data_IF_050446547908
#
_entry.id   IF_050446547908
#
_cell.length_a   1.000
_cell.length_b   1.000
_cell.length_c   1.000
_cell.angle_alpha   90.00
_cell.angle_beta   90.00
_cell.angle_gamma   90.00
#
_symmetry.space_group_name_H-M   'P 1'
#
loop_
_entity.id
_entity.type
_entity.pdbx_description
1 polymer ?
#
# COMPACT_ATOMS: atom_id res chain seq x y z
N UNK A 1 8.09 -20.69 10.03
CA UNK A 1 7.70 -19.06 10.15
C UNK A 1 6.46 -18.96 10.84
N UNK A 2 6.54 -18.21 12.11
CA UNK A 2 5.16 -17.99 12.59
C UNK A 2 5.34 -16.52 11.76
N UNK A 3 4.11 -15.87 11.64
CA UNK A 3 3.67 -15.02 11.00
C UNK A 3 2.51 -13.72 12.01
N UNK A 4 2.83 -12.47 12.29
CA UNK A 4 1.76 -12.04 12.93
C UNK A 4 1.23 -11.15 12.11
N UNK A 5 0.14 -10.39 11.68
CA UNK A 5 -0.72 -9.77 10.93
C UNK A 5 -1.39 -8.84 11.95
N UNK A 6 -0.88 -7.22 11.46
CA UNK A 6 -1.56 -5.73 12.16
C UNK A 6 -2.04 -5.61 10.85
N UNK A 7 -3.58 -4.29 10.72
CA UNK A 7 -4.47 -3.81 10.02
C UNK A 7 -4.87 -5.26 8.61
N UNK A 8 -4.79 -6.33 9.26
CA UNK A 8 -4.80 -7.32 8.26
C UNK A 8 -6.31 -7.09 6.95
N UNK A 9 -6.85 -6.38 7.25
CA UNK A 9 -7.85 -6.21 6.16
C UNK A 9 -8.44 -7.50 6.03
N UNK A 10 -9.03 -7.88 4.98
CA UNK A 10 -9.22 -9.27 4.76
C UNK A 10 -8.67 -10.19 4.00
N UNK A 11 -7.05 -9.95 4.50
CA UNK A 11 -6.36 -11.10 4.96
C UNK A 11 -4.90 -10.95 3.46
N UNK A 12 -5.50 -10.07 2.79
CA UNK A 12 -4.22 -9.83 1.25
C UNK A 12 -2.73 -10.65 2.01
N UNK A 13 -2.18 -10.32 2.99
CA UNK A 13 -1.27 -10.98 2.77
C UNK A 13 -0.83 -12.50 3.53
N UNK A 14 -1.95 -12.47 3.82
CA UNK A 14 -2.08 -14.37 4.50
C UNK A 14 -2.22 -15.25 3.53
N UNK A 15 -3.54 -14.73 2.46
CA UNK A 15 -3.81 -15.23 0.89
C UNK A 15 -2.44 -15.37 0.21
N UNK A 16 -1.54 -14.74 0.44
CA UNK A 16 0.18 -14.57 -0.51
C UNK A 16 1.02 -15.38 0.02
N UNK A 17 0.92 -15.61 1.60
CA UNK A 17 2.05 -16.24 1.84
C UNK A 17 1.08 -18.34 2.43
N UNK A 18 0.36 -18.08 2.52
CA UNK A 18 -0.49 -19.54 2.33
C UNK A 18 -0.43 -20.06 0.94
N UNK A 19 -0.25 -19.44 -0.34
CA UNK A 19 -0.74 -19.83 -1.54
C UNK A 19 1.46 -19.89 -2.22
N UNK A 20 2.06 -19.73 -1.24
CA UNK A 20 3.19 -19.89 -1.44
C UNK A 20 3.65 -21.50 -0.29
N UNK A 21 3.55 -21.28 0.68
CA UNK A 21 3.40 -22.48 1.42
C UNK A 21 2.74 -22.17 2.63
N UNK A 22 2.00 -22.90 3.15
CA UNK A 22 0.95 -22.99 4.18
C UNK A 22 1.76 -23.25 5.33
N UNK A 23 2.74 -24.37 4.76
CA UNK A 23 3.57 -25.28 6.42
C UNK A 23 4.87 -24.90 6.28
N UNK A 24 5.18 -24.05 5.60
CA UNK A 24 6.01 -22.47 5.76
C UNK A 24 5.92 -21.34 6.64
N UNK A 25 4.68 -20.75 5.84
CA UNK A 25 4.39 -19.72 6.47
C UNK A 25 2.81 -19.65 7.69
N UNK A 26 3.11 -19.91 9.01
CA UNK A 26 2.21 -20.23 9.91
C UNK A 26 2.01 -18.66 10.33
N UNK A 27 0.35 -18.25 9.99
CA UNK A 27 -0.48 -17.11 10.64
C UNK A 27 -0.72 -17.09 12.09
N UNK A 28 0.16 -17.25 13.20
CA UNK A 28 -0.23 -17.57 14.53
C UNK A 28 -1.32 -16.80 15.18
N UNK A 29 -1.31 -14.92 14.61
CA UNK A 29 -2.42 -14.33 15.31
C UNK A 29 -2.48 -13.04 14.21
N UNK A 30 -3.76 -12.00 14.37
CA UNK A 30 -3.91 -11.20 13.30
C UNK A 30 -4.82 -10.34 13.96
N UNK A 31 -4.95 -8.98 13.73
CA UNK A 31 -5.65 -8.20 14.18
C UNK A 31 -6.23 -6.85 13.23
N UNK A 32 -7.68 -6.89 12.78
CA UNK A 32 -8.26 -6.09 12.45
C UNK A 32 -9.65 -5.19 12.94
N UNK A 33 -8.65 -3.86 12.84
CA UNK A 33 -10.21 -2.84 13.77
C UNK A 33 -10.13 -1.58 12.84
N UNK A 34 -11.85 -1.30 12.44
CA UNK A 34 -11.91 0.08 11.44
C UNK A 34 -12.88 1.32 12.50
N UNK A 35 -12.21 1.77 13.65
CA UNK A 35 -13.08 2.56 14.51
C UNK A 35 -13.50 3.81 13.54
N UNK A 36 -13.83 4.13 12.69
CA UNK A 36 -14.92 4.94 12.30
C UNK A 36 -16.20 4.07 11.81
N UNK A 37 -16.29 2.72 11.88
CA UNK A 37 -17.43 1.85 11.45
C UNK A 37 -18.17 1.18 12.34
N UNK A 38 -19.35 1.45 12.46
CA UNK A 38 -20.12 0.05 13.54
C UNK A 38 -20.06 -1.30 13.37
N UNK A 39 -19.77 -1.67 11.90
CA UNK A 39 -20.06 -3.08 11.63
C UNK A 39 -18.54 -2.95 11.00
N UNK A 40 -18.04 -4.48 11.30
CA UNK A 40 -16.71 -4.88 11.05
C UNK A 40 -16.02 -5.44 9.92
N UNK A 41 -16.69 -5.04 8.89
CA UNK A 41 -16.63 -6.26 7.95
C UNK A 41 -15.70 -7.25 7.23
N UNK A 42 -14.36 -6.09 7.36
CA UNK A 42 -13.25 -6.84 7.01
C UNK A 42 -12.71 -7.53 8.24
N UNK A 43 -13.05 -7.62 8.97
CA UNK A 43 -12.50 -8.72 10.54
C UNK A 43 -13.44 -9.55 10.08
N UNK A 44 -15.38 -9.52 9.59
CA UNK A 44 -15.75 -10.35 9.62
C UNK A 44 -15.71 -11.50 8.33
N UNK A 45 -15.08 -10.36 7.31
CA UNK A 45 -14.54 -11.27 5.93
C UNK A 45 -13.57 -12.22 6.15
N UNK A 46 -12.43 -11.58 7.23
CA UNK A 46 -11.29 -12.07 7.57
C UNK A 46 -11.91 -13.30 8.85
N UNK A 47 -12.30 -13.16 9.44
CA UNK A 47 -12.65 -14.51 10.16
C UNK A 47 -13.66 -15.89 9.29
N UNK A 48 -14.19 -15.03 8.28
CA UNK A 48 -15.27 -16.03 7.44
C UNK A 48 -14.34 -17.13 6.67
N UNK A 49 -13.16 -16.16 6.06
CA UNK A 49 -12.14 -16.98 4.92
C UNK A 49 -11.22 -17.94 6.09
N UNK A 50 -10.82 -17.58 6.84
CA UNK A 50 -9.50 -18.46 7.53
C UNK A 50 -9.93 -18.69 9.35
N UNK A 51 -11.21 -18.63 9.68
CA UNK A 51 -11.81 -19.16 11.07
C UNK A 51 -11.32 -18.13 11.81
N UNK A 52 -11.89 -17.88 13.35
CA UNK A 52 -11.61 -16.86 14.21
C UNK A 52 -10.35 -16.72 15.09
N UNK A 53 -9.79 -18.44 15.35
CA UNK A 53 -8.79 -18.49 15.91
C UNK A 53 -6.99 -17.58 15.81
N UNK A 54 -7.10 -17.18 16.96
CA UNK A 54 -5.77 -16.27 16.52
C UNK A 54 -6.39 -14.72 16.28
N UNK A 55 -7.62 -14.24 15.91
CA UNK A 55 -7.89 -13.29 15.01
C UNK A 55 -8.33 -12.31 16.40
N UNK A 56 -8.08 -11.14 16.46
CA UNK A 56 -8.36 -10.04 17.67
C UNK A 56 -9.14 -8.62 16.65
N UNK A 57 -10.47 -8.22 17.05
CA UNK A 57 -11.24 -7.41 16.37
C UNK A 57 -11.17 -5.99 17.58
N UNK A 58 -9.93 -5.70 18.01
CA UNK A 58 -9.91 -4.56 19.00
C UNK A 58 -8.78 -3.43 18.37
N UNK A 59 -9.12 -2.14 19.06
CA UNK A 59 -7.98 -1.13 18.38
C UNK A 59 -6.80 -1.21 18.99
N UNK A 60 -5.93 -1.67 18.05
CA UNK A 60 -4.25 -2.25 19.05
C UNK A 60 -3.71 -1.54 19.81
N UNK A 61 -3.89 -0.06 19.59
CA UNK A 61 -3.38 0.64 21.06
C UNK A 61 -3.61 0.62 21.93
N UNK A 62 -5.05 -0.54 22.19
CA UNK A 62 -5.39 -1.26 23.27
C UNK A 62 -4.63 -2.96 23.94
N UNK A 63 -4.36 -3.37 22.63
CA UNK A 63 -3.74 -4.37 22.90
C UNK A 63 -2.10 -4.71 23.59
N UNK A 64 -2.44 -5.11 24.51
CA UNK A 64 -1.16 -5.12 25.19
C UNK A 64 0.13 -6.41 24.15
N UNK A 65 1.11 -5.77 24.19
CA UNK A 65 2.13 -6.45 23.36
C UNK A 65 2.33 -8.21 23.85
N UNK A 66 1.97 -8.39 25.04
CA UNK A 66 2.24 -9.13 25.83
C UNK A 66 1.49 -10.42 25.00
N UNK A 67 -0.02 -9.74 24.85
CA UNK A 67 -0.79 -10.35 24.44
C UNK A 67 -0.87 -10.81 22.67
N UNK A 68 0.10 -10.34 21.94
CA UNK A 68 0.64 -10.82 20.53
C UNK A 68 1.76 -11.73 21.11
N UNK A 69 1.69 -12.93 20.31
CA UNK A 69 2.44 -14.44 20.38
C UNK A 69 3.66 -13.89 19.76
N UNK A 70 4.68 -14.73 20.66
CA UNK A 70 6.12 -14.26 19.09
C UNK A 70 6.08 -14.63 18.29
N UNK A 71 6.77 -14.03 17.19
CA UNK A 71 6.84 -14.48 16.18
C UNK A 71 7.94 -14.13 14.95
N UNK A 72 8.21 -14.83 13.97
CA UNK A 72 9.08 -14.25 13.22
C UNK A 72 9.50 -12.87 12.15
N UNK A 73 8.07 -13.42 12.07
CA UNK A 73 7.53 -12.45 10.36
C UNK A 73 6.40 -11.37 11.26
N UNK A 74 6.10 -9.79 11.04
CA UNK A 74 5.31 -9.23 10.99
C UNK A 74 5.49 -8.79 9.79
N UNK A 75 3.38 -8.51 9.64
CA UNK A 75 2.99 -8.57 8.64
C UNK A 75 1.92 -7.24 8.14
N UNK A 76 2.06 -5.94 7.62
CA UNK A 76 1.32 -4.72 8.37
C UNK A 76 1.18 -3.86 7.03
N UNK A 77 -0.56 -4.01 6.78
CA UNK A 77 -0.82 -2.81 5.84
C UNK A 77 -1.32 -1.59 6.86
N UNK A 78 -0.72 -0.50 7.53
CA UNK A 78 -1.42 0.34 7.81
C UNK A 78 -1.96 1.20 7.14
N UNK A 79 -2.62 2.05 7.60
CA UNK A 79 -3.87 3.27 6.40
C UNK A 79 -2.67 4.09 6.79
N UNK A 80 -2.67 4.90 5.71
CA UNK A 80 -2.53 6.55 4.66
C UNK A 80 -3.69 7.30 5.55
N UNK A 81 -4.08 7.33 6.42
CA UNK A 81 -5.07 8.66 7.02
C UNK A 81 -4.49 8.54 8.16
N UNK A 82 -4.37 10.12 8.49
CA UNK A 82 -3.43 11.04 9.24
C UNK A 82 -1.85 10.69 9.42
N UNK A 83 -1.58 11.24 8.03
CA UNK A 83 0.12 11.52 7.96
C UNK A 83 0.47 12.66 9.11
N UNK A 84 0.68 12.23 10.51
CA UNK A 84 1.58 13.49 11.46
C UNK A 84 2.92 12.40 12.19
N UNK A 85 3.22 11.54 11.37
CA UNK A 85 3.73 10.40 12.41
C UNK A 85 4.94 11.84 13.34
N UNK A 86 5.21 13.28 12.95
CA UNK A 86 5.81 14.26 13.58
C UNK A 86 4.75 14.98 14.48
N UNK A 87 3.52 14.97 14.43
CA UNK A 87 2.82 15.11 14.98
C UNK A 87 2.81 14.66 16.45
N UNK A 88 3.23 13.30 15.95
CA UNK A 88 2.86 12.04 17.67
C UNK A 88 4.48 12.46 18.42
N UNK A 89 5.60 12.79 17.61
CA UNK A 89 6.42 12.84 18.23
C UNK A 89 6.39 14.00 19.11
N UNK A 90 5.89 15.41 18.30
CA UNK A 90 6.29 16.75 19.37
C UNK A 90 4.93 16.61 20.38
N UNK A 91 3.81 15.62 20.56
CA UNK A 91 3.33 15.51 21.51
C UNK A 91 3.40 14.16 22.52
N UNK A 92 4.54 13.18 22.35
CA UNK A 92 5.34 12.16 22.56
C UNK A 92 5.60 13.02 24.00
N UNK A 93 5.91 14.30 24.31
CA UNK A 93 6.03 14.69 25.26
C UNK A 93 4.90 14.87 26.16
N UNK A 94 3.25 14.50 26.00
CA UNK A 94 1.93 14.76 26.33
C UNK A 94 1.50 13.41 26.30
N UNK A 95 1.13 12.60 27.15
CA UNK A 95 0.20 11.55 27.23
C UNK A 95 -1.33 12.20 26.79
N UNK A 96 -2.24 11.57 25.77
CA UNK A 96 -3.49 12.06 25.29
C UNK A 96 -3.92 11.99 24.14
N UNK A 97 -2.59 12.10 22.75
CA UNK A 97 -3.09 12.51 21.78
C UNK A 97 -4.40 11.27 20.96
N UNK A 98 -5.81 11.48 20.58
CA UNK A 98 -6.29 11.07 19.43
C UNK A 98 -6.18 10.70 18.31
N UNK A 99 -6.13 9.23 18.57
CA UNK A 99 -5.40 8.53 16.89
C UNK A 99 -4.31 8.93 16.71
N UNK A 100 -3.37 8.00 17.82
CA UNK A 100 -2.52 8.32 17.38
C UNK A 100 -1.77 7.03 15.74
N UNK A 101 -0.68 7.62 15.46
CA UNK A 101 -0.52 7.01 14.03
C UNK A 101 -0.42 5.65 13.69
N UNK A 102 -0.85 4.57 13.10
CA UNK A 102 -0.41 3.09 13.36
C UNK A 102 1.21 2.91 13.13
N UNK A 103 1.58 3.35 12.66
CA UNK A 103 3.39 3.25 12.52
C UNK A 103 3.77 3.09 14.04
N UNK A 104 3.09 4.23 15.04
CA UNK A 104 3.43 3.76 16.29
C UNK A 104 3.46 2.61 17.14
N UNK A 105 2.13 1.89 16.48
CA UNK A 105 1.94 1.13 16.87
C UNK A 105 2.71 -0.55 16.81
N UNK A 106 3.25 -0.24 15.33
CA UNK A 106 3.54 -1.15 14.45
C UNK A 106 5.35 -1.32 15.68
N UNK A 107 5.92 -0.13 15.86
CA UNK A 107 7.14 0.49 16.49
C UNK A 107 7.12 0.05 17.95
N UNK A 108 5.88 0.11 18.68
CA UNK A 108 5.36 -0.16 19.81
C UNK A 108 6.05 -1.42 20.04
N UNK A 109 5.12 -2.10 19.21
CA UNK A 109 5.17 -3.89 19.18
C UNK A 109 6.54 -4.48 18.88
N UNK A 110 7.45 -4.06 17.89
CA UNK A 110 8.74 -4.29 17.91
C UNK A 110 9.63 -4.29 18.89
N UNK A 111 9.72 -2.68 19.49
CA UNK A 111 10.61 -2.02 20.67
C UNK A 111 10.07 -3.25 21.97
N UNK A 112 8.45 -3.19 22.47
CA UNK A 112 8.41 -3.91 23.69
C UNK A 112 8.52 -5.56 22.92
N UNK A 113 8.62 -6.09 22.01
CA UNK A 113 9.27 -7.48 22.01
C UNK A 113 10.47 -7.48 21.78
N UNK A 114 12.21 -6.59 21.92
CA UNK A 114 13.12 -6.47 22.56
C UNK A 114 13.65 -7.60 21.85
N UNK A 115 14.16 -8.10 22.18
CA UNK A 115 15.08 -9.34 22.17
C UNK A 115 14.17 -10.44 20.95
N UNK A 116 12.85 -10.47 21.05
CA UNK A 116 12.21 -11.53 20.23
C UNK A 116 11.13 -10.86 19.32
N UNK A 117 11.64 -9.72 18.82
CA UNK A 117 11.53 -9.04 18.48
C UNK A 117 11.81 -9.86 16.93
N UNK A 118 10.42 -9.54 15.81
CA UNK A 118 10.74 -10.11 14.20
C UNK A 118 11.77 -10.01 13.49
N UNK A 119 12.07 -10.95 12.77
CA UNK A 119 13.39 -11.00 12.02
C UNK A 119 13.15 -10.15 10.79
N UNK A 120 11.90 -9.96 10.62
CA UNK A 120 11.44 -9.56 8.99
C UNK A 120 9.57 -9.08 9.95
N UNK A 121 10.14 -8.06 8.67
CA UNK A 121 8.81 -7.07 8.98
C UNK A 121 8.46 -6.94 6.97
N UNK A 122 7.42 -6.96 6.78
CA UNK A 122 6.53 -7.14 5.57
C UNK A 122 5.48 -5.90 5.52
N UNK A 123 5.82 -4.80 5.05
CA UNK A 123 4.92 -3.67 5.34
C UNK A 123 4.37 -3.22 4.08
N UNK A 124 3.08 -2.84 4.12
CA UNK A 124 2.44 -2.38 2.68
C UNK A 124 2.22 -1.06 3.01
N UNK A 125 2.04 0.05 2.08
CA UNK A 125 1.32 1.30 2.20
C UNK A 125 1.23 2.10 0.72
N UNK A 126 0.84 3.15 0.42
CA UNK A 126 0.28 3.77 -0.72
C UNK A 126 1.69 4.12 -1.00
N UNK A 127 2.18 4.50 -2.30
CA UNK A 127 3.17 5.29 -2.75
C UNK A 127 3.38 6.53 -2.34
N UNK A 128 2.15 7.43 -1.97
CA UNK A 128 2.31 8.90 -1.47
C UNK A 128 3.29 9.07 -0.29
N UNK A 129 3.13 7.95 0.53
CA UNK A 129 4.03 7.63 1.87
C UNK A 129 5.59 8.63 1.48
N UNK A 130 6.05 8.20 0.17
CA UNK A 130 7.34 8.34 -0.11
C UNK A 130 7.80 10.24 -0.42
N UNK A 131 6.30 10.90 -0.33
CA UNK A 131 6.44 12.28 -0.36
C UNK A 131 5.38 13.37 0.53
N UNK A 132 5.30 11.94 1.61
CA UNK A 132 4.25 12.60 3.01
C UNK A 132 5.00 13.73 3.48
N UNK A 133 4.73 14.53 4.48
CA UNK A 133 3.90 14.96 4.27
C UNK A 133 3.70 16.09 2.90
N UNK A 134 3.03 16.81 2.27
CA UNK A 134 3.17 17.72 1.42
C UNK A 134 4.24 19.03 1.05
N UNK A 135 4.26 19.41 1.91
CA UNK A 135 5.09 20.27 2.93
C UNK A 135 6.18 20.36 2.96
N UNK A 136 6.80 19.20 3.27
CA UNK A 136 7.84 18.77 4.00
C UNK A 136 8.14 17.11 3.44
N UNK A 137 8.46 17.26 2.05
CA UNK A 137 8.62 15.95 1.04
C UNK A 137 9.46 14.80 1.75
N UNK A 138 9.03 13.52 1.99
CA UNK A 138 9.84 12.24 2.31
C UNK A 138 9.81 12.27 3.89
N UNK A 139 9.61 13.40 4.73
CA UNK A 139 9.48 13.33 6.41
C UNK A 139 9.27 12.44 7.00
N UNK A 140 8.03 11.93 6.78
CA UNK A 140 7.43 10.70 7.58
C UNK A 140 7.98 9.58 6.87
N UNK A 141 8.54 9.31 6.13
CA UNK A 141 8.97 8.06 5.54
C UNK A 141 10.52 8.07 6.26
N UNK A 142 11.16 9.21 6.15
CA UNK A 142 12.31 9.46 6.91
C UNK A 142 12.55 9.02 8.07
N UNK A 143 10.86 8.92 9.06
CA UNK A 143 11.03 8.55 10.40
C UNK A 143 10.59 7.25 10.36
N UNK A 144 10.04 6.80 9.80
CA UNK A 144 10.04 5.18 9.63
C UNK A 144 11.31 4.89 9.73
N UNK A 145 11.70 5.35 8.53
CA UNK A 145 13.45 4.44 8.31
C UNK A 145 14.34 4.61 9.49
N UNK A 146 14.58 5.82 9.87
CA UNK A 146 15.09 6.34 11.20
C UNK A 146 14.79 5.60 12.27
N UNK A 147 13.54 5.09 12.72
CA UNK A 147 12.91 4.52 13.68
C UNK A 147 13.48 2.75 13.36
N UNK A 148 13.46 2.51 12.56
CA UNK A 148 13.95 0.71 11.76
C UNK A 148 15.12 0.86 12.21
N UNK A 149 16.13 1.69 11.69
CA UNK A 149 17.32 1.89 12.00
C UNK A 149 17.95 1.80 13.17
N UNK A 150 17.27 2.39 14.40
CA UNK A 150 17.39 2.34 15.70
C UNK A 150 17.16 1.11 16.08
N UNK A 151 16.16 0.73 15.77
CA UNK A 151 16.18 -1.04 16.03
C UNK A 151 16.72 -2.16 15.61
N UNK A 152 17.44 -1.59 15.17
CA UNK A 152 18.18 -2.54 14.16
C UNK A 152 18.06 -3.70 12.98
N UNK A 153 17.06 -2.84 11.86
CA UNK A 153 16.72 -3.13 10.69
C UNK A 153 17.62 -2.29 9.56
N UNK A 154 17.87 -3.47 8.83
CA UNK A 154 18.10 -3.30 7.07
C UNK A 154 17.11 -2.84 6.42
N UNK A 155 16.75 -2.26 5.52
CA UNK A 155 15.44 -2.17 5.01
C UNK A 155 15.39 -2.06 3.49
N UNK A 156 14.77 -2.43 2.98
CA UNK A 156 14.51 -2.21 1.20
C UNK A 156 12.74 -2.19 1.11
N UNK A 157 12.46 -1.07 0.17
CA UNK A 157 11.69 -0.68 -0.20
C UNK A 157 11.18 -0.80 -1.82
N UNK A 158 10.62 -1.04 -2.77
CA UNK A 158 9.66 -1.06 -3.82
C UNK A 158 8.19 -0.27 -3.91
N UNK A 159 8.29 0.68 -4.64
CA UNK A 159 6.86 1.53 -5.51
C UNK A 159 6.77 0.21 -6.70
N UNK A 160 5.52 -1.11 -6.42
CA UNK A 160 5.16 -1.87 -7.33
C UNK A 160 3.66 -1.11 -7.59
N UNK A 161 2.97 -1.22 -8.86
CA UNK A 161 2.34 -0.90 -10.07
C UNK A 161 1.94 -2.66 -10.07
N UNK A 162 0.72 -3.23 -10.14
CA UNK A 162 0.89 -4.71 -9.97
C UNK A 162 0.29 -4.92 -11.45
N UNK A 163 -0.15 -3.68 -12.14
CA UNK A 163 -0.58 -4.12 -13.56
C UNK A 163 1.26 -4.36 -14.61
N UNK A 164 2.23 -3.51 -14.14
CA UNK A 164 3.70 -3.65 -14.56
C UNK A 164 4.05 -4.70 -14.34
N UNK A 165 3.56 -5.80 -13.71
CA UNK A 165 4.15 -7.72 -13.36
C UNK A 165 2.76 -8.28 -13.66
N UNK A 166 1.84 -7.98 -14.58
CA UNK A 166 1.07 -8.84 -15.64
C UNK A 166 -0.65 -8.97 -15.02
N UNK A 167 -0.61 -8.23 -13.58
CA UNK A 167 -1.77 -8.35 -13.06
C UNK A 167 -2.99 -7.31 -13.43
N UNK A 168 -4.10 -7.32 -13.62
CA UNK A 168 -5.26 -6.73 -14.29
C UNK A 168 -5.66 -5.72 -13.57
N UNK A 169 -5.23 -5.24 -12.92
CA UNK A 169 -5.54 -3.76 -12.10
C UNK A 169 -4.46 -2.98 -11.99
N UNK A 170 -4.09 -1.17 -11.95
CA UNK A 170 -3.11 -0.17 -12.01
C UNK A 170 -3.86 -0.12 -10.58
N UNK A 171 -2.86 -0.72 -9.63
CA UNK A 171 -2.93 -0.60 -8.46
C UNK A 171 -0.88 -0.59 -7.86
N UNK A 172 -0.46 0.67 -7.50
CA UNK A 172 0.64 1.01 -6.99
C UNK A 172 0.73 1.17 -5.57
N UNK A 173 1.24 0.37 -4.91
CA UNK A 173 1.45 0.55 -3.62
C UNK A 173 3.39 0.44 -3.31
N UNK A 174 3.96 0.70 -2.22
CA UNK A 174 5.10 0.85 -1.37
C UNK A 174 4.73 -0.58 -0.48
N UNK A 175 5.72 -1.04 -1.48
CA UNK A 175 5.97 -2.36 -0.24
C UNK A 175 7.78 -2.09 0.42
N UNK A 176 7.86 -2.59 1.90
CA UNK A 176 8.71 -2.05 2.56
C UNK A 176 8.94 -3.64 3.13
N UNK A 177 10.76 -3.73 3.22
CA UNK A 177 10.88 -5.13 3.61
C UNK A 177 12.27 -4.39 4.94
N UNK A 178 11.66 -5.32 6.06
CA UNK A 178 13.35 -4.82 6.61
C UNK A 178 13.57 -6.35 7.38
N UNK A 179 14.86 -6.04 7.95
CA UNK A 179 15.74 -7.52 8.44
C UNK A 179 16.22 -7.07 9.04
N UNK A 180 16.05 -7.75 10.36
CA UNK A 180 16.66 -7.52 11.92
C UNK A 180 18.65 -7.81 11.32
N UNK A 181 19.21 -7.28 11.91
CA UNK A 181 20.64 -7.15 11.83
C UNK A 181 20.84 -7.84 12.56
N UNK A 182 21.69 -9.07 11.85
CA UNK A 182 22.57 -10.14 12.18
C UNK A 182 21.59 -11.24 12.23
N UNK A 183 20.21 -11.41 11.31
CA UNK A 183 19.79 -12.18 10.22
C UNK A 183 21.07 -12.65 9.61
N UNK A 184 20.62 -13.80 8.90
CA UNK A 184 21.58 -14.41 7.84
C UNK A 184 20.59 -13.57 6.36
N UNK A 185 19.22 -13.50 6.60
CA UNK A 185 19.13 -12.29 5.11
C UNK A 185 19.96 -10.91 5.37
N UNK A 186 19.58 -10.48 6.37
CA UNK A 186 20.66 -8.58 6.80
C UNK A 186 22.28 -9.08 6.26
N UNK A 187 23.02 -10.36 6.60
CA UNK A 187 24.16 -10.34 5.86
C UNK A 187 24.43 -10.33 4.65
N UNK A 188 23.22 -10.77 3.86
CA UNK A 188 23.82 -11.11 2.46
C UNK A 188 23.47 -9.96 1.83
N UNK A 189 22.83 -8.50 2.37
CA UNK A 189 23.19 -7.47 1.94
C UNK A 189 24.43 -6.84 2.38
N UNK A 190 25.45 -6.93 1.38
CA UNK A 190 26.79 -6.39 1.33
C UNK A 190 26.93 -5.35 0.61
N UNK A 191 25.82 -5.25 -0.95
CA UNK A 191 26.41 -3.74 -1.76
C UNK A 191 24.73 -3.56 -1.66
N UNK A 192 24.41 -2.14 -1.12
CA UNK A 192 23.03 -1.72 -1.07
C UNK A 192 22.79 -1.44 -2.66
N UNK A 193 23.18 -0.69 -3.19
CA UNK A 193 22.98 -0.83 -4.82
C UNK A 193 22.47 -2.00 -5.47
N UNK A 194 23.73 -2.97 -5.33
CA UNK A 194 23.25 -4.17 -6.07
C UNK A 194 21.93 -4.97 -5.42
N UNK A 195 22.10 -4.89 -4.16
CA UNK A 195 20.64 -5.42 -3.52
C UNK A 195 19.55 -4.72 -4.34
N UNK A 196 19.53 -3.46 -3.54
CA UNK A 196 18.56 -2.79 -4.61
C UNK A 196 17.75 -2.54 -6.18
N UNK A 197 18.97 -3.14 -6.58
CA UNK A 197 18.70 -3.36 -8.35
C UNK A 197 18.90 -4.67 -8.64
N UNK A 198 19.58 -5.67 -8.34
CA UNK A 198 19.70 -7.09 -8.65
C UNK A 198 19.10 -8.44 -7.85
N UNK A 199 20.13 -8.15 -6.24
CA UNK A 199 20.11 -9.02 -5.40
C UNK A 199 19.41 -9.59 -4.45
N UNK A 200 18.21 -7.78 -4.11
CA UNK A 200 17.31 -7.74 -2.76
C UNK A 200 15.97 -8.76 -3.05
N UNK A 201 15.56 -9.06 -2.02
CA UNK A 201 14.14 -9.69 -2.15
C UNK A 201 13.19 -9.24 -3.10
N UNK A 202 13.09 -7.73 -3.09
CA UNK A 202 12.49 -7.00 -4.25
C UNK A 202 12.63 -6.79 -5.44
N UNK A 203 13.98 -7.12 -5.84
CA UNK A 203 14.61 -7.12 -7.39
C UNK A 203 14.59 -8.58 -7.32
N UNK A 204 14.49 -9.55 -7.06
CA UNK A 204 14.34 -10.86 -7.55
C UNK A 204 12.82 -10.78 -7.71
N UNK A 205 11.64 -10.34 -6.97
CA UNK A 205 10.57 -10.85 -6.96
C UNK A 205 9.47 -9.81 -8.11
N UNK A 206 10.49 -8.25 -8.07
CA UNK A 206 10.10 -7.68 -9.21
C UNK A 206 11.27 -6.87 -10.04
N UNK A 207 11.87 -7.76 -11.30
CA UNK A 207 12.82 -7.23 -12.04
C UNK A 207 12.69 -6.01 -12.53
N UNK A 208 13.39 -5.00 -12.82
CA UNK A 208 13.59 -3.64 -12.89
C UNK A 208 15.16 -3.22 -13.37
N UNK A 209 14.68 -1.96 -14.41
CA UNK A 209 16.19 -1.49 -14.18
C UNK A 209 16.15 -0.28 -14.38
N UNK A 210 17.55 0.17 -14.07
CA UNK A 210 17.80 1.69 -13.54
C UNK A 210 17.64 2.48 -14.34
N UNK A 211 16.74 3.73 -14.54
CA UNK A 211 16.16 4.60 -15.45
C UNK A 211 17.34 6.11 -14.94
N UNK A 212 18.51 5.18 -15.84
CA UNK A 212 19.84 5.93 -15.97
C UNK A 212 19.61 6.84 -16.98
N UNK A 213 18.92 8.45 -16.79
CA UNK A 213 19.24 9.14 -18.51
C UNK A 213 20.29 9.28 -19.02
N UNK A 214 20.47 9.56 -20.20
CA UNK A 214 21.41 9.60 -21.11
C UNK A 214 22.70 10.26 -20.12
N UNK A 215 23.52 9.04 -19.94
CA UNK A 215 24.83 9.27 -19.53
C UNK A 215 25.32 8.78 -18.09
N UNK A 216 25.93 7.27 -18.33
CA UNK A 216 26.95 6.63 -17.59
C UNK A 216 25.91 6.12 -16.44
N UNK A 217 26.68 4.86 -16.02
CA UNK A 217 26.49 4.25 -14.90
C UNK A 217 27.47 5.26 -13.20
N UNK A 218 26.12 6.04 -12.88
CA UNK A 218 26.79 6.82 -11.98
C UNK A 218 26.19 5.90 -10.86
N UNK A 219 26.78 5.66 -9.82
CA UNK A 219 27.13 4.89 -8.45
C UNK A 219 25.97 5.34 -7.71
N UNK A 220 25.51 4.50 -7.01
CA UNK A 220 24.21 5.40 -6.10
C UNK A 220 24.77 5.99 -4.74
N UNK A 221 25.02 7.45 -4.99
CA UNK A 221 25.62 8.18 -3.90
C UNK A 221 24.36 7.97 -2.80
N UNK A 222 25.30 7.55 -1.54
CA UNK A 222 23.86 7.36 -0.16
C UNK A 222 23.66 8.81 0.35
N UNK A 223 22.60 9.14 1.05
CA UNK A 223 22.54 10.42 2.19
C UNK A 223 22.27 9.64 3.44
N UNK A 224 22.50 9.94 4.56
CA UNK A 224 22.37 9.73 5.84
C UNK A 224 21.18 10.49 6.30
N UNK A 225 20.35 9.78 7.25
CA UNK A 225 19.36 10.21 8.20
C UNK A 225 19.24 10.42 9.78
N UNK A 226 21.23 10.02 9.90
CA UNK A 226 21.77 10.40 11.17
C UNK A 226 21.85 12.01 10.92
N UNK A 227 21.74 12.70 11.86
CA UNK A 227 21.82 13.90 12.57
C UNK A 227 22.63 13.92 13.65
N UNK A 228 23.55 15.15 13.55
CA UNK A 228 24.46 15.54 15.08
C UNK A 228 23.59 14.87 16.62
N UNK A 229 22.37 15.01 16.31
CA UNK A 229 21.95 14.64 17.87
C UNK A 229 21.23 13.02 17.84
N UNK A 230 21.05 12.69 16.55
CA UNK A 230 20.38 10.99 16.75
C UNK A 230 19.23 11.12 17.07
N UNK A 231 18.33 12.96 17.08
CA UNK A 231 17.22 12.55 17.68
C UNK A 231 15.81 12.42 16.40
N UNK A 232 15.12 12.52 16.02
CA UNK A 232 14.00 11.96 15.84
C UNK A 232 13.15 13.71 15.48
N UNK A 233 13.10 14.44 16.94
CA UNK A 233 12.83 15.58 16.65
C UNK A 233 13.25 16.79 15.81
N UNK A 234 14.71 16.33 15.87
CA UNK A 234 15.16 17.12 14.63
C UNK A 234 15.40 16.57 13.40
N UNK A 235 14.97 15.55 13.36
CA UNK A 235 15.16 14.77 11.74
C UNK A 235 13.52 15.36 11.68
N UNK A 236 12.45 15.38 12.40
CA UNK A 236 11.51 15.52 11.76
C UNK A 236 11.26 17.18 11.43
N UNK A 237 11.83 18.31 11.79
CA UNK A 237 11.70 19.74 11.86
C UNK A 237 12.90 19.90 10.67
N UNK A 238 13.63 19.24 10.44
CA UNK A 238 14.68 19.49 9.77
C UNK A 238 15.10 19.39 8.26
N UNK A 239 14.65 17.75 8.39
CA UNK A 239 14.64 16.81 6.78
C UNK A 239 13.38 17.67 6.06
N UNK A 240 14.56 17.67 4.66
CA UNK A 240 13.65 18.36 3.78
C UNK A 240 13.31 19.86 4.16
N UNK A 241 13.43 20.72 4.97
CA UNK A 241 12.66 22.20 5.48
C UNK A 241 12.32 22.67 4.51
N UNK A 242 13.23 22.50 3.34
CA UNK A 242 13.02 23.47 1.89
C UNK A 242 12.07 22.90 0.95
N UNK A 243 11.70 21.80 1.26
CA UNK A 243 10.71 20.78 0.57
C UNK A 243 11.31 21.10 -1.28
N UNK A 244 12.39 21.11 -1.08
CA UNK A 244 12.62 21.56 -2.79
C UNK A 244 13.71 20.06 -3.78
N UNK A 245 13.64 18.95 -2.95
CA UNK A 245 13.59 17.91 -3.14
C UNK A 245 12.65 16.74 -3.21
N UNK A 246 12.80 15.48 -3.77
CA UNK A 246 11.91 14.26 -3.78
C UNK A 246 13.33 13.46 -3.20
N UNK A 247 13.45 13.12 -1.79
CA UNK A 247 14.44 12.51 -1.54
C UNK A 247 14.73 10.83 -1.42
N UNK A 248 13.34 10.50 -1.68
CA UNK A 248 12.81 9.30 -2.02
C UNK A 248 12.60 8.64 -3.11
N UNK A 249 13.51 7.68 -3.99
CA UNK A 249 13.11 7.28 -5.36
C UNK A 249 11.71 6.47 -5.60
N UNK A 250 11.38 5.28 -6.12
CA UNK A 250 10.33 4.23 -6.72
C UNK A 250 11.31 3.14 -5.99
N UNK A 251 12.55 2.78 -5.52
CA UNK A 251 12.95 1.96 -5.11
C UNK A 251 14.24 1.92 -4.33
N UNK A 252 15.15 1.75 -3.37
CA UNK A 252 15.95 1.77 -2.35
C UNK A 252 15.96 1.06 -1.31
N UNK A 253 17.31 0.90 -0.39
CA UNK A 253 17.65 0.07 0.68
C UNK A 253 18.49 1.59 1.78
N UNK A 254 18.05 1.47 2.95
CA UNK A 254 18.79 1.80 4.34
C UNK A 254 19.14 0.92 4.80
N UNK A 255 20.48 1.57 5.32
CA UNK A 255 21.60 0.50 5.90
C UNK A 255 22.03 1.23 7.16
N UNK A 256 22.22 1.09 8.43
CA UNK A 256 23.00 2.12 9.75
C UNK A 256 22.35 3.43 9.48
N UNK A 257 21.13 3.97 8.93
CA UNK A 257 21.21 5.42 8.51
C UNK A 257 21.39 5.98 7.55
N UNK A 258 22.38 5.11 6.68
CA UNK A 258 22.74 5.47 5.28
C UNK A 258 21.62 4.94 4.42
N UNK A 259 21.06 5.86 3.45
CA UNK A 259 20.04 5.63 2.40
C UNK A 259 20.43 5.66 1.03
N UNK A 260 20.46 4.37 0.23
CA UNK A 260 20.84 4.54 -1.14
C UNK A 260 19.31 4.04 -1.96
N UNK A 261 19.14 4.99 -2.81
CA UNK A 261 17.88 5.14 -3.67
C UNK A 261 17.69 5.48 -5.25
N UNK A 262 16.92 5.09 -6.24
CA UNK A 262 16.92 5.25 -7.58
C UNK A 262 15.68 4.84 -7.97
N UNK A 263 15.35 6.03 -8.83
CA UNK A 263 14.56 5.66 -10.18
C UNK A 263 14.69 4.64 -10.56
N UNK A 264 13.74 3.27 -10.90
CA UNK A 264 14.24 2.30 -11.83
C UNK A 264 12.15 2.15 -12.51
N UNK A 265 12.13 1.45 -13.66
CA UNK A 265 11.50 0.80 -14.37
C UNK A 265 11.22 -0.40 -14.41
N UNK A 266 9.82 -1.18 -14.32
CA UNK A 266 9.89 -2.69 -14.24
C UNK A 266 10.35 -3.31 -15.46
N UNK A 267 10.63 -4.26 -15.12
CA UNK A 267 11.36 -4.92 -16.05
C UNK A 267 10.31 -6.57 -16.03
N UNK A 268 9.32 -6.77 -17.01
CA UNK A 268 8.25 -7.81 -16.96
C UNK A 268 8.07 -8.12 -18.64
N UNK A 269 8.23 -9.54 -18.81
CA UNK A 269 8.15 -9.95 -20.46
C UNK A 269 7.03 -11.07 -20.22
N UNK A 270 6.28 -11.30 -19.01
CA UNK A 270 5.39 -12.53 -18.81
C UNK A 270 3.94 -11.64 -19.35
N UNK A 271 3.13 -12.42 -19.43
CA UNK A 271 1.30 -12.03 -20.00
C UNK A 271 1.17 -11.52 -18.81
N UNK A 272 0.47 -10.10 -19.69
CA UNK A 272 -0.24 -8.95 -18.62
C UNK A 272 -1.87 -9.58 -19.29
N UNK A 273 -2.59 -9.07 -17.94
CA UNK A 273 -3.79 -9.76 -17.81
C UNK A 273 -4.77 -8.31 -18.12
N UNK A 274 -5.99 -8.10 -18.56
CA UNK A 274 -6.74 -7.24 -19.12
C UNK A 274 -8.00 -7.26 -17.93
N UNK A 275 -8.71 -6.42 -18.30
CA UNK A 275 -10.08 -6.31 -17.44
C UNK A 275 -10.87 -7.20 -18.08
N UNK A 276 -10.86 -7.26 -19.55
CA UNK A 276 -11.42 -8.36 -20.85
C UNK A 276 -11.15 -9.72 -20.10
N UNK A 277 -9.82 -9.95 -19.99
CA UNK A 277 -9.80 -11.44 -19.37
C UNK A 277 -10.12 -11.75 -18.29
N UNK A 278 -10.21 -10.72 -17.31
CA UNK A 278 -10.88 -11.09 -15.79
C UNK A 278 -12.58 -11.49 -16.53
N UNK A 279 -13.24 -10.60 -16.93
CA UNK A 279 -14.92 -10.63 -16.89
C UNK A 279 -14.98 -11.90 -17.81
N UNK A 280 -13.99 -12.22 -18.71
CA UNK A 280 -14.72 -13.79 -19.71
C UNK A 280 -13.71 -14.95 -18.93
N UNK A 281 -13.36 -14.93 -18.17
CA UNK A 281 -13.27 -15.71 -16.76
C UNK A 281 -14.48 -16.06 -15.70
N UNK A 282 -14.92 -14.69 -15.52
CA UNK A 282 -16.28 -14.05 -14.33
C UNK A 282 -17.30 -15.28 -15.65
N UNK A 283 -17.55 -14.97 -16.46
CA UNK A 283 -18.87 -15.33 -16.91
C UNK A 283 -18.80 -16.75 -17.36
N UNK A 284 -17.91 -17.64 -17.34
CA UNK A 284 -17.62 -18.85 -17.74
C UNK A 284 -17.70 -19.52 -16.16
N UNK A 285 -17.58 -19.26 -14.73
CA UNK A 285 -17.85 -19.74 -13.67
C UNK A 285 -19.00 -19.01 -13.46
N UNK A 286 -19.76 -18.16 -13.45
CA UNK A 286 -20.87 -17.14 -12.49
C UNK A 286 -22.11 -16.58 -13.27
N UNK A 287 -22.92 -17.89 -12.87
CA UNK A 287 -24.28 -16.55 -13.43
C UNK A 287 -24.29 -14.91 -13.12
N UNK A 288 -23.78 -13.80 -13.88
CA UNK A 288 -24.71 -12.49 -13.72
C UNK A 288 -25.71 -12.06 -13.86
N UNK A 289 -26.42 -11.77 -12.36
CA UNK A 289 -27.31 -11.07 -12.29
C UNK A 289 -28.10 -10.36 -12.75
N UNK A 290 -28.93 -9.60 -13.74
CA UNK A 290 -28.99 -8.56 -14.16
C UNK A 290 -29.27 -7.35 -13.41
N UNK A 291 -28.93 -7.49 -12.07
CA UNK A 291 -28.66 -6.68 -10.98
C UNK A 291 -27.21 -5.82 -11.31
N UNK A 292 -26.74 -6.88 -11.56
CA UNK A 292 -24.99 -6.08 -12.08
C UNK A 292 -24.76 -5.26 -13.58
N UNK A 293 -25.73 -5.18 -14.41
CA UNK A 293 -26.01 -4.65 -15.40
C UNK A 293 -26.34 -3.45 -15.92
N UNK A 294 -25.54 -2.57 -16.41
CA UNK A 294 -26.17 -0.98 -16.60
C UNK A 294 -27.10 -0.88 -17.19
N UNK A 295 -28.36 -0.62 -17.03
CA UNK A 295 -29.43 -0.49 -17.87
C UNK A 295 -29.31 0.87 -18.67
N UNK A 296 -30.14 0.54 -20.27
CA UNK A 296 -29.98 1.54 -20.96
C UNK A 296 -30.03 2.98 -20.73
N UNK A 297 -31.00 3.11 -19.73
CA UNK A 297 -31.93 4.45 -19.10
C UNK A 297 -30.47 4.76 -18.03
N UNK A 298 -29.76 4.45 -18.15
CA UNK A 298 -28.71 5.10 -16.79
C UNK A 298 -27.34 5.35 -17.76
N UNK A 299 -27.15 4.47 -18.88
CA UNK A 299 -26.18 5.65 -19.71
C UNK A 299 -25.71 7.01 -19.96
N UNK A 300 -26.79 7.52 -19.86
CA UNK A 300 -26.38 9.11 -19.93
C UNK A 300 -25.74 9.51 -18.93
N UNK A 301 -26.53 9.13 -17.82
CA UNK A 301 -26.04 9.12 -16.24
C UNK A 301 -25.21 9.10 -16.33
N UNK A 302 -24.26 7.77 -16.25
CA UNK A 302 -23.38 7.58 -16.09
C UNK A 302 -21.78 8.12 -17.18
N UNK A 303 -22.36 8.45 -18.60
CA UNK A 303 -21.73 9.38 -18.75
C UNK A 303 -21.41 11.14 -18.74
N UNK A 304 -22.49 11.72 -18.07
CA UNK A 304 -22.09 12.34 -17.65
C UNK A 304 -21.42 12.10 -16.15
N UNK A 305 -21.59 11.35 -15.18
CA UNK A 305 -20.97 11.64 -14.17
C UNK A 305 -19.19 10.92 -14.30
N UNK A 306 -18.89 10.57 -15.67
CA UNK A 306 -17.58 9.99 -16.21
C UNK A 306 -16.61 11.59 -17.14
N UNK A 307 -17.71 11.81 -16.97
CA UNK A 307 -17.45 13.40 -18.08
C UNK A 307 -16.68 14.28 -17.26
N UNK A 308 -15.64 15.17 -17.90
CA UNK A 308 -15.08 16.23 -17.93
C UNK A 308 -16.39 17.21 -17.04
N UNK A 309 -15.93 17.82 -15.87
CA UNK A 309 -17.00 19.12 -15.56
C UNK A 309 -15.63 20.32 -14.83
N UNK A 310 -16.20 21.09 -15.28
CA UNK A 310 -16.11 22.59 -15.07
C UNK A 310 -17.34 23.30 -15.21
N UNK A 311 -17.53 23.82 -13.78
CA UNK A 311 -19.08 24.24 -13.62
C UNK A 311 -19.07 25.01 -12.14
N UNK A 312 -19.43 26.43 -12.14
CA UNK A 312 -19.43 26.95 -11.16
C UNK A 312 -20.67 26.02 -10.07
N UNK A 313 -20.18 26.03 -9.25
CA UNK A 313 -20.62 25.30 -7.80
C UNK A 313 -20.54 26.37 -6.56
N UNK A 314 -21.99 25.76 -5.54
CA UNK A 314 -22.00 27.10 -4.48
C UNK A 314 -22.11 26.46 -3.07
N UNK A 315 -21.19 26.42 -2.29
CA UNK A 315 -21.48 25.70 -1.03
C UNK A 315 -22.96 26.39 -0.53
N UNK A 316 -23.10 25.09 0.60
CA UNK A 316 -24.25 25.73 1.67
C UNK A 316 -24.03 26.90 2.28
N UNK A 317 -22.48 27.65 2.22
CA UNK A 317 -22.90 28.62 2.95
C UNK A 317 -22.84 30.20 1.68
N UNK A 318 -23.39 29.92 0.83
CA UNK A 318 -23.70 30.82 -0.45
C UNK A 318 -22.11 30.90 -1.32
N UNK A 319 -21.12 30.47 -0.65
CA UNK A 319 -19.49 30.79 -1.66
C UNK A 319 -19.67 30.31 -2.88
N UNK A 320 -19.42 30.67 -3.83
CA UNK A 320 -19.38 30.23 -5.23
C UNK A 320 -17.88 29.81 -5.36
N UNK A 321 -17.34 28.76 -6.15
CA UNK A 321 -16.68 28.41 -6.75
C UNK A 321 -16.64 27.73 -8.07
N UNK A 322 -15.45 27.82 -8.87
CA UNK A 322 -15.19 27.40 -10.07
C UNK A 322 -15.20 25.38 -9.90
N UNK A 323 -15.75 24.63 -10.14
CA UNK A 323 -15.32 22.96 -9.86
C UNK A 323 -15.30 22.85 -11.29
N UNK A 324 -13.66 22.28 -11.17
CA UNK A 324 -13.08 21.55 -12.31
C UNK A 324 -12.47 20.18 -11.71
N UNK A 325 -13.14 18.74 -12.79
CA UNK A 325 -12.45 17.72 -12.45
C UNK A 325 -12.71 17.11 -13.93
N UNK A 326 -11.38 16.43 -14.27
CA UNK A 326 -10.75 15.88 -15.40
C UNK A 326 -11.88 14.61 -15.44
N UNK A 327 -12.08 14.12 -16.78
CA UNK A 327 -12.83 12.78 -17.06
C UNK A 327 -12.37 11.78 -16.92
N UNK A 328 -13.24 10.87 -15.93
CA UNK A 328 -12.60 9.19 -16.75
C UNK A 328 -13.17 9.17 -17.39
N UNK A 329 -12.54 7.29 -18.37
CA UNK A 329 -12.81 6.57 -19.32
C UNK A 329 -14.15 6.19 -18.83
N UNK A 330 -15.12 6.24 -20.23
CA UNK A 330 -16.48 5.62 -20.31
C UNK A 330 -17.00 5.05 -21.46
N UNK A 331 -17.40 3.76 -21.51
CA UNK A 331 -16.88 2.76 -20.74
C UNK A 331 -15.61 2.52 -20.08
N UNK A 332 -15.16 1.78 -19.22
CA UNK A 332 -13.92 1.40 -18.99
C UNK A 332 -13.56 0.39 -19.68
N UNK A 333 -12.57 0.70 -20.30
CA UNK A 333 -11.86 -0.05 -21.76
C UNK A 333 -11.19 -2.12 -20.80
N UNK A 334 -12.08 -2.38 -22.32
CA UNK A 334 -11.26 -3.87 -21.57
C UNK A 334 -10.48 -4.69 -22.29
N UNK A 335 -9.41 -3.91 -23.30
CA UNK A 335 -7.85 -3.99 -23.76
C UNK A 335 -7.00 -3.71 -22.47
N UNK A 336 -7.11 -3.39 -21.45
CA UNK A 336 -5.81 -3.22 -20.16
C UNK A 336 -6.58 -2.85 -19.09
N UNK A 337 -5.56 -3.02 -18.18
CA UNK A 337 -5.77 -3.23 -16.66
C UNK A 337 -6.75 -2.51 -16.05
N UNK A 338 -7.33 -2.95 -15.59
CA UNK A 338 -8.68 -2.09 -14.90
C UNK A 338 -7.93 -0.93 -13.93
N UNK A 339 -9.09 0.00 -13.44
CA UNK A 339 -8.32 1.30 -12.58
C UNK A 339 -8.16 0.74 -11.14
N UNK A 340 -7.54 1.13 -10.09
CA UNK A 340 -7.36 1.11 -9.09
C UNK A 340 -9.32 0.94 -8.55
N UNK A 341 -9.33 0.19 -7.85
CA UNK A 341 -11.05 -0.10 -6.85
C UNK A 341 -11.00 0.80 -5.62
N UNK A 342 -11.53 1.47 -5.64
CA UNK A 342 -11.33 2.09 -4.07
C UNK A 342 -12.89 1.66 -3.47
N UNK A 343 -12.80 2.12 -1.66
CA UNK A 343 -13.65 1.94 -1.33
C UNK A 343 -15.08 2.06 -1.71
N UNK A 344 -15.12 4.21 -1.63
CA UNK A 344 -16.06 4.39 -2.51
C UNK A 344 -17.36 3.56 -4.01
N UNK A 345 -16.87 2.61 -4.57
CA UNK A 345 -17.20 1.71 -5.08
C UNK A 345 -18.38 1.28 -4.69
N UNK A 346 -18.16 0.24 -3.67
CA UNK A 346 -19.18 -0.34 -3.17
C UNK A 346 -20.69 -0.10 -2.62
N UNK A 347 -20.89 1.41 -2.83
CA UNK A 347 -22.48 2.06 -2.65
C UNK A 347 -23.09 1.66 -3.32
N UNK A 348 -24.48 1.34 -3.03
CA UNK A 348 -25.33 1.44 -4.07
C UNK A 348 -25.98 2.82 -5.24
N UNK A 349 -25.05 3.38 -4.90
CA UNK A 349 -25.03 4.90 -5.70
C UNK A 349 -24.66 4.85 -7.08
N UNK A 350 -24.81 5.19 -7.94
CA UNK A 350 -24.04 5.72 -9.07
C UNK A 350 -22.83 6.54 -8.30
N UNK A 351 -21.10 6.59 -8.90
CA UNK A 351 -20.09 7.36 -8.31
C UNK A 351 -19.66 7.04 -9.59
N UNK A 352 -19.01 8.66 -9.61
CA UNK A 352 -17.60 8.70 -10.81
C UNK A 352 -16.46 7.14 -10.38
N UNK A 353 -16.58 6.99 -9.40
CA UNK A 353 -15.18 5.93 -9.45
C UNK A 353 -15.57 4.67 -9.35
N UNK A 354 -16.92 4.19 -9.87
CA UNK A 354 -17.69 3.00 -10.21
C UNK A 354 -17.05 2.43 -11.55
N UNK A 355 -16.26 1.50 -11.57
CA UNK A 355 -15.99 0.78 -12.93
C UNK A 355 -17.37 0.13 -13.95
N UNK A 356 -17.37 0.68 -14.77
CA UNK A 356 -18.56 0.47 -15.66
C UNK A 356 -18.18 0.07 -17.41
N UNK A 357 -18.64 -1.25 -17.61
CA UNK A 357 -17.84 -1.54 -18.78
C UNK A 357 -19.08 -1.70 -19.77
N UNK A 358 -19.42 -1.57 -20.82
CA UNK A 358 -20.62 -1.98 -22.01
C UNK A 358 -20.09 -3.03 -22.60
N UNK A 359 -21.50 -3.72 -22.77
CA UNK A 359 -21.77 -5.31 -23.61
C UNK A 359 -20.94 -4.79 -24.89
N UNK A 360 -20.06 -5.77 -25.30
CA UNK A 360 -19.99 -5.57 -26.88
C UNK A 360 -21.15 -5.89 -27.94
N UNK A 361 -20.98 -4.98 -28.39
CA UNK A 361 -21.96 -5.01 -29.93
C UNK A 361 -21.33 -6.22 -30.49
N UNK A 362 -22.41 -7.23 -30.55
CA UNK A 362 -22.29 -7.99 -32.11
C UNK A 362 -21.19 -9.34 -31.06
N UNK A 363 -21.54 -10.05 -30.70
CA UNK A 363 -20.85 -11.76 -30.90
C UNK A 363 -22.63 -12.34 -30.54
N UNK A 364 -23.06 -13.23 -31.50
CA UNK A 364 -24.03 -14.29 -31.81
C UNK A 364 -23.74 -15.32 -30.67
N UNK A 365 -24.02 -15.81 -29.53
CA UNK A 365 -24.42 -16.53 -28.60
C UNK A 365 -23.22 -15.94 -27.44
N UNK A 366 -23.33 -15.62 -26.44
CA UNK A 366 -22.68 -15.72 -25.11
C UNK A 366 -22.24 -14.30 -25.09
N UNK A 367 -22.65 -13.07 -25.45
CA UNK A 367 -21.49 -12.14 -24.94
C UNK A 367 -21.81 -12.04 -23.23
N UNK A 368 -20.67 -11.29 -22.51
CA UNK A 368 -20.97 -10.68 -21.22
C UNK A 368 -22.01 -9.76 -21.52
N UNK A 369 -22.37 -9.44 -20.38
CA UNK A 369 -23.10 -7.93 -20.77
C UNK A 369 -22.58 -6.65 -19.31
N UNK A 370 -23.11 -5.80 -19.77
CA UNK A 370 -22.05 -4.04 -19.04
C UNK A 370 -22.22 -4.87 -17.98
N UNK A 371 -21.22 -5.11 -16.94
CA UNK A 371 -21.03 -5.13 -16.01
C UNK A 371 -20.90 -4.20 -15.04
N UNK A 372 -21.00 -3.50 -13.84
CA UNK A 372 -20.65 -3.17 -12.63
C UNK A 372 -19.58 -3.74 -12.08
N UNK A 373 -18.40 -3.10 -11.68
CA UNK A 373 -17.70 -3.77 -10.94
C UNK A 373 -17.65 -3.50 -9.58
#
# INVERSE_FOLDING_TARGET
>A
MKVVELFAGVGGFRIGLERVSRVFFNVVWSNQFEPSTKRQHASEVYVARFGGAGHVNEDIAKVPTACIPDHDMLCAGFPCQDYSVARTLSQAAGIEGKKGVLWWQIERVIREKGRKAPEILFLENVDRLLLSPAKQRGRDFAIILQTLSDQGYVVEWRVVNAADYGMPQRRRRIYILAYKEGSDIAREVVNPTEWLLNDGVLATAFPVVRDCGFGMFNEITPFSLKNENDDLVNLSDNFNRSNKTRPFANAGVMMGGNVWTAKVTPLYDGCRMTLGDVLARGAEHELVTEDYYIKDDELQRWAYLKGAKHEERKTKDGFVFNYSEGGMPFPDPLDRPSRTIITGEGGAAPSIFKHVVKRPLNTCSASPPNVRA
#
